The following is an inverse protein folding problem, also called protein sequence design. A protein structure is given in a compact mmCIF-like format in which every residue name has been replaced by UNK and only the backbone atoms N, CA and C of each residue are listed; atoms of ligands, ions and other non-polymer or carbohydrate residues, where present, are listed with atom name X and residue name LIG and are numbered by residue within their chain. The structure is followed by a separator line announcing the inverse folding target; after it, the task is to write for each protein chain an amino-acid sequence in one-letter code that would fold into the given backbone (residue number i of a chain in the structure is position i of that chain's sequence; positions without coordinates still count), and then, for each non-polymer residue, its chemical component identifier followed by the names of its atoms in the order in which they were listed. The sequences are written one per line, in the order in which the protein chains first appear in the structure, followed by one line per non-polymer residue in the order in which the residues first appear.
data_IF_909625412975
#
_entry.id   IF_909625412975
#
_cell.length_a   1.000
_cell.length_b   1.000
_cell.length_c   1.000
_cell.angle_alpha   90.00
_cell.angle_beta   90.00
_cell.angle_gamma   90.00
#
_symmetry.space_group_name_H-M   'P 1'
#
loop_
_entity.id
_entity.type
_entity.pdbx_description
1 polymer ?
#
# COMPACT_ATOMS: atom_id res chain seq x y z
N UNK A 1 -9.04 17.00 0.78
CA UNK A 1 -9.30 15.65 0.48
C UNK A 1 -9.45 14.98 -0.59
N UNK A 2 -9.42 13.39 -0.56
CA UNK A 2 -9.28 12.83 -2.02
C UNK A 2 -10.82 12.77 -2.57
N UNK A 3 -12.15 13.14 -1.66
CA UNK A 3 -13.47 13.31 -2.20
C UNK A 3 -13.35 14.37 -3.11
N UNK A 4 -12.44 15.80 -2.88
CA UNK A 4 -12.32 16.98 -3.70
C UNK A 4 -11.77 17.03 -4.59
N UNK A 5 -11.17 15.43 -5.37
CA UNK A 5 -10.03 15.70 -6.21
C UNK A 5 -10.71 14.94 -7.33
N UNK A 6 -11.39 13.84 -6.83
CA UNK A 6 -12.35 12.91 -7.75
C UNK A 6 -13.35 13.66 -8.47
N UNK A 7 -12.74 13.64 -10.16
CA UNK A 7 -14.01 14.44 -11.08
C UNK A 7 -15.90 13.79 -10.60
N UNK A 8 -16.49 14.58 -10.48
CA UNK A 8 -18.21 13.92 -10.23
C UNK A 8 -18.10 12.24 -11.02
N UNK A 9 -18.62 11.45 -10.74
CA UNK A 9 -18.98 10.29 -10.54
C UNK A 9 -17.88 9.33 -10.79
N UNK A 10 -16.44 9.64 -10.54
CA UNK A 10 -15.29 8.67 -10.74
C UNK A 10 -15.40 8.52 -9.38
N UNK A 11 -14.71 7.06 -9.61
CA UNK A 11 -14.56 5.94 -8.54
C UNK A 11 -13.36 6.23 -7.91
N UNK A 12 -12.45 5.75 -6.73
CA UNK A 12 -11.49 5.58 -6.51
C UNK A 12 -11.32 4.41 -5.79
N UNK A 13 -10.29 3.36 -6.43
CA UNK A 13 -9.89 2.08 -6.16
C UNK A 13 -8.71 2.07 -4.52
N UNK A 14 -9.11 1.75 -3.78
CA UNK A 14 -7.94 1.16 -2.62
C UNK A 14 -7.47 -0.17 -2.98
N UNK A 15 -6.19 -0.63 -2.37
CA UNK A 15 -5.64 -1.41 -2.07
C UNK A 15 -4.97 -1.11 -0.54
N UNK A 16 -5.49 -2.23 0.15
CA UNK A 16 -4.46 -1.81 1.80
C UNK A 16 -4.31 -3.81 1.95
N UNK A 17 -2.65 -2.72 1.70
CA UNK A 17 -1.45 -4.64 2.26
C UNK A 17 -1.76 -4.79 3.45
N UNK A 18 -2.15 -6.66 3.05
CA UNK A 18 -2.66 -7.40 3.67
C UNK A 18 -2.02 -7.49 4.78
N UNK A 19 -3.15 -8.11 5.89
CA UNK A 19 -2.74 -8.05 7.15
C UNK A 19 -1.52 -9.00 8.02
N UNK A 20 -1.22 -9.79 6.78
CA UNK A 20 -0.29 -10.83 6.75
C UNK A 20 1.11 -10.11 8.08
N UNK A 21 1.28 -11.24 9.10
CA UNK A 21 2.07 -10.74 10.04
C UNK A 21 3.40 -9.90 9.60
N UNK A 22 3.98 -8.99 10.17
CA UNK A 22 5.24 -8.43 9.56
C UNK A 22 6.04 -9.54 9.08
N UNK A 23 6.78 -9.45 8.13
CA UNK A 23 7.68 -10.41 7.95
C UNK A 23 8.81 -11.13 8.89
N UNK A 24 9.37 -12.38 8.80
CA UNK A 24 9.97 -12.99 9.84
C UNK A 24 10.84 -11.47 10.63
N UNK A 25 11.64 -11.78 11.61
CA UNK A 25 12.56 -10.66 12.38
C UNK A 25 13.70 -11.11 11.71
N UNK A 26 14.08 -12.45 11.42
CA UNK A 26 15.25 -12.88 10.85
C UNK A 26 14.90 -12.00 8.96
N UNK A 27 16.47 -11.75 8.63
CA UNK A 27 16.58 -11.21 6.95
C UNK A 27 16.20 -12.19 5.72
N UNK A 28 15.29 -12.04 5.46
CA UNK A 28 14.66 -12.86 4.39
C UNK A 28 15.11 -12.10 2.84
N UNK A 29 15.54 -13.01 1.78
CA UNK A 29 15.72 -12.51 0.59
C UNK A 29 14.06 -12.71 -0.26
N UNK A 30 13.88 -11.96 -0.79
CA UNK A 30 12.59 -11.72 -1.53
C UNK A 30 12.32 -12.33 -2.77
N UNK A 31 13.65 -11.16 -3.16
CA UNK A 31 14.26 -11.56 -5.01
C UNK A 31 15.41 -11.14 -5.42
N UNK A 32 15.95 -12.31 -6.40
CA UNK A 32 17.06 -11.81 -6.96
C UNK A 32 16.95 -11.54 -8.58
N UNK A 33 17.37 -10.48 -9.36
CA UNK A 33 17.17 -10.26 -10.92
C UNK A 33 18.26 -9.76 -10.95
N UNK A 34 18.64 -10.10 -12.60
CA UNK A 34 20.38 -9.45 -13.07
C UNK A 34 19.77 -8.79 -13.61
N UNK A 35 20.29 -7.62 -14.16
CA UNK A 35 20.52 -6.81 -15.47
C UNK A 35 21.60 -6.35 -15.59
N UNK A 36 21.84 -6.84 -17.28
CA UNK A 36 23.18 -6.69 -17.55
C UNK A 36 23.98 -7.34 -16.68
N UNK A 37 25.32 -6.70 -16.46
CA UNK A 37 26.37 -7.59 -15.84
C UNK A 37 25.99 -7.21 -13.98
N UNK A 38 24.61 -6.88 -13.83
CA UNK A 38 24.61 -6.55 -12.09
C UNK A 38 23.62 -7.20 -11.75
N UNK A 39 23.65 -7.51 -10.23
CA UNK A 39 22.53 -8.69 -9.57
C UNK A 39 22.10 -7.81 -8.46
N UNK A 40 20.26 -7.29 -9.07
CA UNK A 40 19.84 -6.94 -7.79
C UNK A 40 19.06 -7.43 -6.67
N UNK A 41 19.09 -7.40 -5.74
CA UNK A 41 18.44 -8.13 -4.48
C UNK A 41 17.91 -7.29 -3.90
N UNK A 42 16.55 -7.54 -3.18
CA UNK A 42 15.31 -7.07 -2.61
C UNK A 42 15.14 -8.02 -1.18
N UNK A 43 15.75 -7.49 -0.01
CA UNK A 43 15.80 -8.04 1.26
C UNK A 43 14.34 -7.51 1.93
N UNK A 44 14.17 -8.62 2.81
CA UNK A 44 13.02 -7.53 4.27
C UNK A 44 13.36 -7.78 5.33
N UNK A 45 13.07 -7.53 6.91
CA UNK A 45 13.54 -7.98 8.02
C UNK A 45 12.36 -7.02 8.57
N UNK A 46 11.84 -7.61 9.17
CA UNK A 46 10.51 -7.32 10.14
C UNK A 46 10.81 -6.98 11.10
N UNK A 47 9.99 -6.01 11.92
CA UNK A 47 10.71 -4.97 13.59
C UNK A 47 9.06 -4.93 14.06
N UNK A 48 9.04 -4.50 15.04
CA UNK A 48 7.49 -4.71 16.08
C UNK A 48 6.54 -3.76 15.27
N UNK A 49 6.87 -2.41 14.48
CA UNK A 49 6.48 -1.32 13.85
C UNK A 49 6.31 -1.24 12.58
N UNK A 50 6.77 -1.97 11.86
CA UNK A 50 6.81 -3.08 10.48
C UNK A 50 7.57 -3.48 10.03
N UNK A 51 8.28 -3.04 8.99
CA UNK A 51 9.42 -3.60 8.34
C UNK A 51 10.13 -2.79 7.43
N UNK A 52 11.45 -3.27 7.60
CA UNK A 52 12.35 -2.52 6.45
C UNK A 52 12.63 -3.39 5.30
N UNK A 53 13.03 -2.89 4.25
CA UNK A 53 13.27 -3.36 2.77
C UNK A 53 15.18 -2.74 2.65
N UNK A 54 15.51 -4.12 2.20
CA UNK A 54 16.98 -3.73 1.78
C UNK A 54 17.70 -3.51 0.31
N UNK A 55 17.60 -2.47 -0.01
CA UNK A 55 18.07 -3.47 -1.99
C UNK A 55 19.91 -3.18 -1.91
N UNK A 56 19.56 -4.03 -2.72
CA UNK A 56 21.71 -4.40 -3.13
C UNK A 56 21.72 -4.63 -4.55
N UNK A 57 22.50 -3.66 -4.66
CA UNK A 57 23.06 -4.11 -6.24
C UNK A 57 24.63 -4.50 -6.00
N UNK A 58 24.94 -5.60 -6.50
CA UNK A 58 25.71 -6.47 -6.69
C UNK A 58 26.79 -6.35 -8.21
N UNK A 59 27.73 -6.10 -7.92
CA UNK A 59 28.68 -6.56 -9.29
C UNK A 59 29.64 -7.91 -8.61
N UNK A 60 29.37 -8.81 -9.27
CA UNK A 60 30.10 -10.46 -8.49
C UNK A 60 29.74 -10.59 -7.33
N UNK A 61 31.01 -10.39 -6.45
CA UNK A 61 31.26 -10.53 -4.95
C UNK A 61 30.90 -9.55 -4.18
N UNK A 62 30.91 -8.30 -4.75
CA UNK A 62 31.08 -7.07 -4.40
C UNK A 62 29.52 -6.00 -4.37
N UNK A 63 29.19 -5.48 -3.40
CA UNK A 63 28.10 -4.87 -3.45
C UNK A 63 28.50 -3.31 -3.65
N UNK A 64 27.98 -2.99 -4.65
CA UNK A 64 28.20 -1.70 -5.13
C UNK A 64 26.97 -0.48 -4.72
N UNK A 65 25.69 -0.97 -4.02
CA UNK A 65 25.41 -0.06 -3.60
C UNK A 65 24.32 -0.58 -2.86
N UNK A 66 24.30 -0.32 -1.83
CA UNK A 66 22.64 -0.74 -0.72
C UNK A 66 22.09 0.68 -0.64
N UNK A 67 20.47 0.33 -0.64
CA UNK A 67 19.68 1.20 0.38
C UNK A 67 18.52 0.43 0.74
N UNK A 68 18.48 1.49 2.16
CA UNK A 68 17.29 0.85 3.25
C UNK A 68 16.57 1.44 3.65
N UNK A 69 15.26 1.45 3.75
CA UNK A 69 13.83 2.09 3.55
C UNK A 69 13.41 1.78 4.55
N UNK A 70 13.08 2.01 5.76
CA UNK A 70 11.62 1.47 6.81
C UNK A 70 10.37 1.99 6.03
N UNK A 71 9.91 0.79 6.34
CA UNK A 71 8.29 1.15 5.68
C UNK A 71 7.21 0.48 6.95
N UNK A 72 6.95 1.89 7.92
CA UNK A 72 6.19 1.68 8.92
C UNK A 72 4.86 0.53 8.50
N UNK A 73 4.33 0.21 9.32
CA UNK A 73 3.28 -0.79 9.07
C UNK A 73 2.08 -0.21 10.21
N UNK A 74 1.08 -0.10 9.91
CA UNK A 74 -0.38 -0.12 10.70
C UNK A 74 -0.94 -0.52 9.99
N UNK A 75 -1.77 -1.52 10.92
CA UNK A 75 -2.25 -2.31 10.66
C UNK A 75 -4.08 -2.14 10.15
N UNK A 76 -4.24 -0.82 9.50
CA UNK A 76 -5.45 -0.54 8.87
C UNK A 76 -5.88 -1.33 8.08
N UNK A 77 -6.83 -1.94 7.98
CA UNK A 77 -7.78 -2.35 7.19
C UNK A 77 -9.04 -1.74 6.49
N UNK A 78 -9.29 -2.55 5.85
CA UNK A 78 -11.01 -1.89 5.06
C UNK A 78 -11.90 -1.44 5.79
N UNK A 79 -12.13 -1.68 6.76
CA UNK A 79 -12.95 -1.52 8.21
C UNK A 79 -12.56 0.51 8.19
N UNK A 80 -11.43 0.52 8.38
CA UNK A 80 -10.97 1.72 9.34
C UNK A 80 -10.74 2.62 7.71
N UNK A 81 -10.77 2.08 6.64
CA UNK A 81 -11.03 3.16 5.25
C UNK A 81 -12.34 2.96 5.24
N UNK A 82 -13.33 2.34 5.23
CA UNK A 82 -14.31 2.67 5.64
C UNK A 82 -14.86 3.88 6.57
N UNK A 83 -14.90 3.97 7.55
CA UNK A 83 -15.03 5.10 8.69
C UNK A 83 -14.55 6.34 7.90
N UNK A 84 -13.07 6.58 7.46
CA UNK A 84 -12.75 7.42 7.01
C UNK A 84 -13.28 8.03 5.59
N UNK A 85 -13.66 7.07 5.07
CA UNK A 85 -14.04 7.46 3.65
C UNK A 85 -15.76 8.05 4.04
N UNK A 86 -16.39 7.62 4.90
CA UNK A 86 -17.66 8.15 5.77
C UNK A 86 -17.14 9.37 6.31
N UNK A 87 -16.40 9.75 6.62
CA UNK A 87 -16.25 10.85 7.35
C UNK A 87 -15.93 12.16 6.02
N UNK A 88 -15.42 11.67 4.93
CA UNK A 88 -14.94 12.37 3.71
C UNK A 88 -16.02 12.42 2.84
N UNK A 89 -17.36 12.03 3.45
CA UNK A 89 -18.24 11.90 2.17
C UNK A 89 -18.78 11.19 1.16
N UNK A 90 -17.45 10.00 1.33
CA UNK A 90 -17.31 8.76 0.48
C UNK A 90 -18.26 7.22 0.86
N UNK A 91 -18.69 6.66 -0.10
CA UNK A 91 -18.94 5.62 0.22
C UNK A 91 -18.06 4.69 -0.35
N UNK A 92 -17.56 3.52 0.63
CA UNK A 92 -16.77 2.58 0.76
C UNK A 92 -17.63 1.38 0.16
N UNK A 93 -17.41 0.38 -0.47
CA UNK A 93 -17.78 -0.97 -1.24
C UNK A 93 -16.82 -2.20 -1.17
N UNK A 94 -16.44 -2.94 -0.19
CA UNK A 94 -15.66 -3.56 -0.34
C UNK A 94 -15.43 -5.01 -1.36
N UNK A 95 -14.36 -5.18 -2.23
CA UNK A 95 -14.60 -5.75 -3.19
C UNK A 95 -13.98 -7.10 -3.15
N UNK A 96 -12.86 -6.87 -2.16
CA UNK A 96 -12.26 -8.17 -1.55
C UNK A 96 -11.25 -8.07 -0.11
N UNK A 97 -10.66 -8.56 0.59
CA UNK A 97 -10.19 -8.72 1.70
C UNK A 97 -9.23 -7.26 2.06
N UNK A 98 -8.81 -6.91 1.16
CA UNK A 98 -7.49 -5.96 0.76
C UNK A 98 -8.20 -5.07 0.03
N UNK A 99 -9.54 -5.06 -0.87
CA UNK A 99 -9.89 -4.05 -1.86
C UNK A 99 -10.93 -3.42 -1.88
N UNK A 100 -11.00 -2.22 -2.06
CA UNK A 100 -12.30 -1.23 -1.99
C UNK A 100 -12.21 -0.47 -3.02
N UNK A 101 -13.74 0.10 -3.39
CA UNK A 101 -14.23 1.05 -4.07
C UNK A 101 -14.82 2.18 -3.88
N UNK A 102 -13.92 3.44 -3.82
CA UNK A 102 -14.74 4.58 -2.86
C UNK A 102 -15.33 5.41 -3.89
N UNK A 103 -16.80 5.87 -3.81
CA UNK A 103 -17.73 6.69 -4.40
C UNK A 103 -17.87 7.71 -3.49
N UNK A 104 -18.01 9.19 -4.46
CA UNK A 104 -18.95 10.43 -3.75
C UNK A 104 -21.08 9.84 -3.51
N UNK A 105 -21.23 9.97 -2.39
CA UNK A 105 -22.39 10.07 -2.35
C UNK A 105 -23.10 11.04 -3.45
N UNK A 106 -24.14 10.29 -4.56
CA UNK A 106 -24.69 10.87 -4.75
C UNK A 106 -25.35 12.19 -4.15
N UNK A 107 -25.28 13.39 -4.53
CA UNK A 107 -26.15 14.78 -4.45
C UNK A 107 -27.93 14.06 -4.20
N UNK A 108 -28.06 14.07 -3.35
CA UNK A 108 -29.63 14.19 -3.33
C UNK A 108 -29.91 15.28 -4.53
N UNK A 109 -30.63 14.75 -5.43
CA UNK A 109 -31.28 16.04 -5.98
C UNK A 109 -32.61 16.68 -5.07
N UNK A 110 -32.28 17.85 -4.77
CA UNK A 110 -33.41 18.30 -4.26
C UNK A 110 -34.65 18.48 -5.37
N UNK A 111 -35.19 17.76 -5.30
CA UNK A 111 -36.64 18.09 -6.17
C UNK A 111 -37.44 19.49 -5.98
N UNK A 112 -36.64 20.78 -6.55
CA UNK A 112 -37.81 21.88 -6.37
C UNK A 112 -38.87 21.81 -6.98
N UNK A 113 -39.84 21.27 -6.72
CA UNK A 113 -41.39 21.34 -7.14
C UNK A 113 -41.40 23.42 -7.37
#
# INVERSE_FOLDING_TARGET
MLSERLAPGAPAVVDVLDRTAPPTRAPLRLATRRVGDLEYESWSEGADDGWTLTYRVRDGETVVREHTVPLPWSGVGIATVAEEAAVAGLVCTRLAPDFAVLRTTPLTREDHS
#
